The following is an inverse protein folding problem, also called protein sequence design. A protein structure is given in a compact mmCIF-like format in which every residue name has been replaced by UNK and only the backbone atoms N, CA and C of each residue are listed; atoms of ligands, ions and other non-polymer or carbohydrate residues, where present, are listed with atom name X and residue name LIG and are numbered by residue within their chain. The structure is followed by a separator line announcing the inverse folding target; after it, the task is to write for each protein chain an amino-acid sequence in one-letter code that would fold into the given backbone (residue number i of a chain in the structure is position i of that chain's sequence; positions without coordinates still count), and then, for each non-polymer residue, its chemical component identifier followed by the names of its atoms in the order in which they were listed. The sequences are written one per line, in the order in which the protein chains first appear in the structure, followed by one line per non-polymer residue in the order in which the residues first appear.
data_IF_817870690972
#
_entry.id   IF_817870690972
#
_cell.length_a   1.000
_cell.length_b   1.000
_cell.length_c   1.000
_cell.angle_alpha   90.00
_cell.angle_beta   90.00
_cell.angle_gamma   90.00
#
_symmetry.space_group_name_H-M   'P 1'
#
loop_
_entity.id
_entity.type
_entity.pdbx_description
1 polymer ?
#
# COMPACT_ATOMS: atom_id res chain seq x y z
N UNK A 1 27.89 -9.25 -136.62
CA UNK A 1 28.48 -7.84 -137.28
C UNK A 1 29.42 -8.03 -138.06
N UNK A 2 29.55 -7.84 -139.06
CA UNK A 2 31.02 -8.01 -140.44
C UNK A 2 31.55 -7.22 -139.37
N UNK A 3 32.93 -7.36 -139.26
CA UNK A 3 34.19 -5.93 -138.68
C UNK A 3 34.57 -5.88 -139.76
N UNK A 4 34.69 -4.63 -139.96
CA UNK A 4 34.91 -3.89 -141.06
C UNK A 4 36.71 -3.52 -141.45
N UNK A 5 36.82 -4.69 -141.91
CA UNK A 5 38.37 -4.82 -142.19
C UNK A 5 38.85 -3.47 -142.76
N UNK A 6 39.92 -2.80 -141.99
CA UNK A 6 40.49 -0.90 -142.00
C UNK A 6 41.78 -1.24 -143.43
N UNK A 7 41.84 -0.72 -144.24
CA UNK A 7 42.85 -0.51 -144.34
C UNK A 7 43.50 0.58 -144.89
N UNK A 8 44.96 0.42 -144.27
CA UNK A 8 45.88 1.35 -144.62
C UNK A 8 47.45 0.75 -145.47
N UNK A 9 47.39 2.53 -146.15
CA UNK A 9 48.90 2.16 -146.52
C UNK A 9 50.30 2.56 -146.02
N UNK A 10 50.99 2.10 -145.57
CA UNK A 10 52.14 2.01 -144.76
C UNK A 10 53.20 1.40 -145.87
N UNK A 11 54.66 1.74 -145.21
CA UNK A 11 55.78 1.47 -145.90
C UNK A 11 56.63 0.91 -145.10
N UNK A 12 56.97 -0.32 -145.69
CA UNK A 12 57.88 -1.52 -145.31
C UNK A 12 59.23 -1.66 -145.93
N UNK A 13 60.49 -1.57 -145.54
CA UNK A 13 62.05 -1.71 -146.25
C UNK A 13 61.72 -0.95 -147.21
N UNK A 14 61.30 -0.06 -147.88
CA UNK A 14 60.76 0.62 -148.65
C UNK A 14 59.95 0.30 -150.22
N UNK A 15 58.99 -0.62 -149.63
CA UNK A 15 58.01 -1.08 -150.59
C UNK A 15 56.70 -0.41 -149.44
N UNK A 16 55.79 0.15 -150.31
CA UNK A 16 54.37 0.40 -150.25
C UNK A 16 53.63 -1.05 -150.13
N UNK A 17 52.62 -0.97 -148.95
CA UNK A 17 51.81 -1.97 -148.85
C UNK A 17 50.33 -1.42 -148.25
N UNK A 18 49.63 -2.24 -149.24
CA UNK A 18 47.89 -2.14 -148.25
C UNK A 18 47.90 -3.28 -146.96
N UNK A 19 47.91 -3.06 -146.04
CA UNK A 19 47.79 -3.62 -145.13
C UNK A 19 46.30 -3.61 -144.94
N UNK A 20 46.11 -4.57 -144.64
CA UNK A 20 44.44 -4.98 -144.62
C UNK A 20 43.84 -5.65 -143.41
N UNK A 21 43.52 -5.08 -141.98
CA UNK A 21 42.95 -5.83 -140.85
C UNK A 21 42.30 -5.44 -139.85
N UNK A 22 42.03 -6.26 -138.79
CA UNK A 22 40.91 -5.81 -138.20
C UNK A 22 41.22 -4.65 -136.47
N UNK A 23 42.52 -4.57 -136.01
CA UNK A 23 43.23 -3.87 -135.60
C UNK A 23 42.64 -2.02 -135.71
N UNK A 24 43.25 -1.36 -134.90
CA UNK A 24 43.22 -0.17 -135.13
C UNK A 24 44.11 0.58 -136.02
N UNK A 25 44.10 2.03 -136.93
CA UNK A 25 44.97 2.10 -138.11
C UNK A 25 46.16 2.36 -137.35
N UNK A 26 45.79 2.93 -136.44
CA UNK A 26 47.15 3.58 -135.66
C UNK A 26 47.86 2.58 -135.11
N UNK A 27 47.25 1.51 -134.46
CA UNK A 27 48.18 0.31 -133.78
C UNK A 27 48.79 -0.58 -135.13
N UNK A 28 48.41 -0.71 -136.45
CA UNK A 28 48.54 -1.15 -137.41
C UNK A 28 49.82 -0.48 -138.22
N UNK A 29 49.80 0.74 -137.69
CA UNK A 29 50.85 1.68 -138.26
C UNK A 29 51.93 1.94 -137.58
N UNK A 30 51.90 1.77 -136.18
CA UNK A 30 52.84 1.61 -135.31
C UNK A 30 53.43 0.22 -135.40
N UNK A 31 53.19 -1.18 -135.90
CA UNK A 31 53.48 -2.26 -135.79
C UNK A 31 54.43 -2.02 -137.11
N UNK A 32 53.83 -1.59 -138.56
CA UNK A 32 54.68 -1.46 -139.65
C UNK A 32 55.82 -0.36 -139.12
N UNK A 33 55.58 0.38 -138.62
CA UNK A 33 56.67 1.65 -137.94
C UNK A 33 58.13 0.78 -137.05
N UNK A 34 57.43 0.00 -136.62
CA UNK A 34 58.25 -1.42 -135.94
C UNK A 34 59.04 -2.35 -136.66
N UNK A 35 58.46 -2.83 -137.39
CA UNK A 35 58.94 -3.59 -138.65
C UNK A 35 59.58 -3.03 -139.50
N UNK A 36 59.17 -1.60 -139.79
CA UNK A 36 60.74 -1.40 -140.81
C UNK A 36 61.36 -0.95 -139.85
N UNK A 37 61.81 -0.52 -138.85
CA UNK A 37 62.36 0.14 -137.84
C UNK A 37 63.73 -1.17 -137.64
N UNK A 38 62.86 -2.06 -137.47
CA UNK A 38 63.91 -3.70 -137.12
C UNK A 38 64.44 -4.17 -138.59
N UNK A 39 63.66 -3.93 -139.82
CA UNK A 39 64.19 -4.22 -141.10
C UNK A 39 65.40 -3.01 -141.39
N UNK A 40 65.37 -2.16 -140.93
CA UNK A 40 66.19 -0.92 -141.24
C UNK A 40 67.62 -1.13 -140.07
N UNK A 41 67.17 -1.47 -138.61
CA UNK A 41 68.50 -1.87 -138.08
C UNK A 41 69.20 -3.28 -138.36
N UNK A 42 68.32 -4.13 -138.79
CA UNK A 42 69.11 -5.34 -139.57
C UNK A 42 70.02 -5.21 -140.69
N UNK A 43 69.92 -4.31 -141.75
CA UNK A 43 70.37 -3.64 -143.09
C UNK A 43 71.44 -3.10 -142.54
N UNK A 44 71.54 -2.23 -141.20
CA UNK A 44 72.56 -1.58 -140.71
C UNK A 44 73.67 -2.45 -140.24
N UNK A 45 73.09 -3.34 -139.62
CA UNK A 45 74.24 -4.31 -138.81
C UNK A 45 74.77 -5.66 -139.87
N UNK A 46 74.50 -4.92 -140.97
CA UNK A 46 74.82 -6.60 -141.86
C UNK A 46 75.34 -5.98 -143.25
N UNK A 47 76.27 -6.56 -143.83
CA UNK A 47 77.49 -6.22 -144.89
C UNK A 47 76.44 -5.34 -146.22
N UNK A 48 76.76 -4.33 -146.73
CA UNK A 48 76.83 -3.17 -147.77
C UNK A 48 75.71 -4.47 -148.93
N UNK A 49 76.41 -5.67 -149.16
CA UNK A 49 75.79 -6.48 -150.32
C UNK A 49 75.06 -8.01 -150.08
N UNK A 50 74.39 -7.48 -148.89
CA UNK A 50 73.42 -8.23 -148.57
C UNK A 50 72.19 -8.26 -149.40
N UNK A 51 71.57 -7.87 -150.67
CA UNK A 51 70.11 -8.34 -150.88
C UNK A 51 69.35 -8.92 -150.58
N UNK A 52 68.53 -8.84 -150.04
CA UNK A 52 67.19 -9.79 -149.73
C UNK A 52 67.11 -11.09 -149.87
N UNK A 53 68.53 -11.61 -148.77
CA UNK A 53 68.56 -13.03 -149.50
C UNK A 53 67.64 -14.38 -147.99
N UNK A 54 67.43 -15.06 -148.63
CA UNK A 54 66.50 -16.00 -148.17
C UNK A 54 66.22 -16.16 -146.42
N UNK A 55 67.74 -15.60 -145.64
CA UNK A 55 67.94 -15.74 -144.19
C UNK A 55 67.36 -14.43 -143.67
N UNK A 56 67.17 -13.59 -144.63
CA UNK A 56 66.73 -12.07 -143.97
C UNK A 56 65.43 -12.26 -143.25
N UNK A 57 64.30 -12.74 -144.01
CA UNK A 57 63.21 -12.80 -143.18
C UNK A 57 62.95 -14.01 -141.65
N UNK A 58 63.83 -14.64 -142.25
CA UNK A 58 64.21 -15.55 -140.57
C UNK A 58 64.79 -15.35 -139.80
N UNK A 59 65.75 -14.05 -140.21
CA UNK A 59 66.49 -13.63 -139.12
C UNK A 59 65.82 -12.41 -138.03
N UNK A 60 64.63 -11.24 -139.14
CA UNK A 60 64.11 -10.74 -138.37
C UNK A 60 62.74 -11.56 -137.95
N UNK A 61 62.01 -12.35 -138.04
CA UNK A 61 61.18 -13.08 -137.02
C UNK A 61 61.81 -13.63 -136.01
N UNK A 62 63.20 -13.94 -136.04
CA UNK A 62 64.05 -14.81 -134.18
C UNK A 62 64.05 -13.23 -133.48
N UNK A 63 64.13 -12.11 -134.38
CA UNK A 63 64.42 -10.84 -133.51
C UNK A 63 62.72 -10.48 -132.76
N UNK A 64 62.09 -10.33 -133.27
CA UNK A 64 60.94 -10.12 -133.20
C UNK A 64 60.08 -11.40 -132.03
N UNK A 65 60.65 -12.73 -132.14
CA UNK A 65 60.00 -13.55 -131.21
C UNK A 65 61.24 -13.33 -130.15
N UNK A 66 62.40 -12.91 -130.02
CA UNK A 66 63.13 -12.85 -128.63
C UNK A 66 62.76 -11.45 -128.12
N UNK A 67 62.37 -10.42 -128.69
CA UNK A 67 61.39 -9.32 -128.27
C UNK A 67 60.20 -10.04 -127.18
N UNK A 68 59.01 -10.65 -128.30
CA UNK A 68 58.09 -11.20 -127.69
C UNK A 68 58.53 -12.22 -126.19
N UNK A 69 59.76 -13.12 -125.89
CA UNK A 69 59.73 -14.20 -125.07
C UNK A 69 60.20 -13.17 -124.23
N UNK A 70 60.86 -12.29 -124.42
CA UNK A 70 61.60 -11.49 -123.20
C UNK A 70 60.45 -10.75 -122.56
N UNK A 71 59.46 -10.45 -123.15
CA UNK A 71 58.39 -9.09 -122.77
C UNK A 71 57.43 -10.32 -121.97
N UNK A 72 57.49 -11.50 -122.69
CA UNK A 72 56.52 -12.67 -121.60
C UNK A 72 57.09 -12.88 -120.35
N UNK A 73 58.67 -13.08 -120.29
CA UNK A 73 59.45 -13.59 -119.20
C UNK A 73 59.30 -12.32 -118.06
N UNK A 74 59.74 -11.44 -118.85
CA UNK A 74 59.46 -10.07 -117.77
C UNK A 74 57.66 -9.76 -117.30
N UNK A 75 56.97 -9.77 -117.83
CA UNK A 75 55.48 -10.10 -117.49
C UNK A 75 54.94 -11.07 -116.32
N UNK A 76 55.77 -12.27 -116.89
CA UNK A 76 55.76 -13.63 -115.69
C UNK A 76 55.99 -13.33 -114.41
N UNK A 77 57.52 -12.98 -114.58
CA UNK A 77 58.36 -12.45 -113.35
C UNK A 77 57.81 -11.14 -112.96
N UNK A 78 57.88 -10.07 -113.50
CA UNK A 78 56.76 -8.98 -112.78
C UNK A 78 55.13 -9.41 -111.94
N UNK A 79 54.46 -10.57 -112.61
CA UNK A 79 53.45 -10.51 -112.12
C UNK A 79 53.76 -11.38 -110.67
N UNK A 80 54.76 -12.67 -111.09
CA UNK A 80 55.08 -13.35 -109.69
C UNK A 80 55.48 -12.86 -108.35
N UNK A 81 56.27 -11.95 -108.81
CA UNK A 81 56.47 -11.32 -107.84
C UNK A 81 55.28 -10.15 -107.06
N UNK A 82 54.60 -9.26 -108.03
CA UNK A 82 53.77 -8.59 -107.43
C UNK A 82 52.90 -9.74 -106.88
N UNK A 83 52.20 -10.47 -107.18
CA UNK A 83 51.48 -11.47 -107.02
C UNK A 83 52.15 -12.01 -105.57
N UNK A 84 53.11 -12.82 -105.42
CA UNK A 84 53.71 -13.10 -104.12
C UNK A 84 53.65 -11.72 -102.81
N UNK A 85 54.44 -10.50 -103.21
CA UNK A 85 54.33 -9.20 -102.59
C UNK A 85 53.02 -8.96 -102.08
N UNK A 86 51.74 -9.32 -103.30
CA UNK A 86 50.41 -8.80 -102.30
C UNK A 86 50.15 -9.94 -101.26
N UNK A 87 50.59 -11.42 -101.56
CA UNK A 87 49.90 -12.41 -100.63
C UNK A 87 51.03 -12.55 -99.46
N UNK A 88 52.20 -11.79 -99.17
CA UNK A 88 52.53 -11.27 -97.71
C UNK A 88 52.44 -10.36 -97.12
N UNK A 89 51.60 -9.38 -97.88
CA UNK A 89 51.44 -8.41 -97.33
C UNK A 89 49.47 -8.82 -96.65
N UNK A 90 48.69 -8.61 -97.93
CA UNK A 90 47.69 -10.07 -97.06
C UNK A 90 47.80 -10.39 -96.03
N UNK A 91 48.78 -11.86 -96.36
CA UNK A 91 48.81 -13.06 -94.45
C UNK A 91 49.79 -11.76 -93.68
N UNK A 92 50.20 -10.87 -93.66
CA UNK A 92 50.87 -9.96 -92.42
C UNK A 92 49.62 -8.84 -92.02
N UNK A 93 48.85 -8.41 -93.14
CA UNK A 93 47.78 -7.58 -92.40
C UNK A 93 46.43 -8.99 -91.68
N UNK A 94 46.33 -10.34 -91.79
CA UNK A 94 45.55 -11.13 -91.34
C UNK A 94 46.22 -11.66 -90.30
N UNK A 95 47.42 -11.72 -90.35
CA UNK A 95 48.25 -11.91 -88.80
C UNK A 95 47.69 -10.67 -87.91
N UNK A 96 48.23 -9.37 -88.40
CA UNK A 96 48.09 -8.76 -87.53
C UNK A 96 46.40 -8.64 -87.05
N UNK A 97 45.27 -8.62 -87.75
CA UNK A 97 43.87 -8.09 -87.38
C UNK A 97 43.58 -9.71 -86.83
N UNK A 98 44.30 -10.89 -86.40
CA UNK A 98 43.95 -11.80 -86.16
C UNK A 98 44.47 -11.51 -84.33
N UNK A 99 46.21 -10.84 -84.53
CA UNK A 99 46.64 -10.62 -83.47
C UNK A 99 45.72 -9.75 -82.23
N UNK A 100 44.97 -8.65 -82.74
CA UNK A 100 44.29 -7.74 -82.33
C UNK A 100 43.06 -8.35 -81.99
N UNK A 101 42.04 -9.10 -83.01
CA UNK A 101 41.16 -10.32 -82.18
C UNK A 101 41.88 -11.25 -80.93
N UNK A 102 42.74 -11.12 -81.08
CA UNK A 102 42.99 -12.85 -79.73
C UNK A 102 43.27 -11.64 -78.65
N UNK A 103 44.49 -10.76 -78.63
CA UNK A 103 44.01 -9.40 -77.79
C UNK A 103 42.56 -9.41 -77.27
N UNK A 104 41.33 -8.68 -77.70
CA UNK A 104 40.34 -8.43 -77.92
C UNK A 104 39.67 -9.64 -76.53
N UNK A 105 39.65 -10.63 -77.43
CA UNK A 105 39.31 -12.03 -76.96
C UNK A 105 40.13 -11.94 -75.46
N UNK A 106 41.04 -11.82 -75.23
CA UNK A 106 41.83 -12.14 -74.02
C UNK A 106 41.28 -11.06 -73.34
N UNK A 107 41.34 -9.91 -73.34
CA UNK A 107 40.58 -9.00 -72.76
C UNK A 107 39.36 -8.80 -72.16
N UNK A 108 38.07 -9.69 -72.59
CA UNK A 108 36.84 -10.12 -72.29
C UNK A 108 37.12 -11.08 -71.61
N UNK A 109 37.79 -12.19 -71.92
CA UNK A 109 38.02 -13.13 -70.91
C UNK A 109 38.29 -12.79 -69.43
N UNK A 110 39.22 -12.35 -69.65
CA UNK A 110 40.13 -11.55 -68.30
C UNK A 110 38.41 -10.58 -67.25
N UNK A 111 38.13 -10.05 -67.88
CA UNK A 111 36.91 -9.03 -67.56
C UNK A 111 35.96 -9.88 -67.04
N UNK A 112 35.39 -11.28 -67.25
CA UNK A 112 34.56 -12.22 -67.39
C UNK A 112 35.04 -12.92 -66.17
N UNK A 113 36.17 -13.04 -66.37
CA UNK A 113 37.09 -13.86 -64.68
C UNK A 113 36.73 -12.74 -63.75
N UNK A 114 36.88 -11.85 -64.14
CA UNK A 114 36.92 -11.32 -62.55
C UNK A 114 35.44 -10.76 -62.47
N UNK A 115 34.89 -10.62 -63.08
CA UNK A 115 32.86 -10.29 -62.76
C UNK A 115 32.53 -11.41 -61.83
N UNK A 116 33.42 -13.09 -62.40
CA UNK A 116 32.67 -14.58 -62.05
C UNK A 116 33.26 -14.34 -60.31
N UNK A 117 34.49 -13.70 -60.04
CA UNK A 117 35.03 -13.80 -58.89
C UNK A 117 34.61 -12.92 -57.90
N UNK A 118 33.88 -11.94 -58.79
CA UNK A 118 33.33 -10.31 -58.15
C UNK A 118 32.11 -11.31 -57.52
N UNK A 119 30.96 -11.76 -58.24
CA UNK A 119 29.89 -12.58 -57.89
C UNK A 119 30.01 -13.30 -56.65
N UNK A 120 31.48 -14.24 -57.29
CA UNK A 120 31.38 -15.60 -55.69
C UNK A 120 31.63 -14.72 -54.45
N UNK A 121 32.46 -13.83 -54.44
CA UNK A 121 32.92 -12.86 -52.83
C UNK A 121 30.99 -12.30 -52.65
N UNK A 122 30.36 -11.69 -53.72
CA UNK A 122 29.02 -11.17 -53.54
C UNK A 122 28.06 -12.79 -52.65
N UNK A 123 28.24 -13.54 -53.33
CA UNK A 123 27.67 -14.79 -52.62
C UNK A 123 27.74 -15.04 -51.14
N UNK A 124 29.16 -15.40 -50.92
CA UNK A 124 29.92 -15.47 -49.86
C UNK A 124 29.17 -15.00 -48.64
N UNK A 125 29.55 -13.26 -49.27
CA UNK A 125 28.88 -12.43 -48.37
C UNK A 125 27.48 -12.71 -48.21
N UNK A 126 26.43 -12.85 -48.77
CA UNK A 126 25.24 -12.94 -48.81
C UNK A 126 24.84 -14.36 -48.10
N UNK A 127 25.56 -15.13 -48.06
CA UNK A 127 25.27 -16.76 -47.46
C UNK A 127 26.02 -16.21 -45.77
N UNK A 128 26.73 -15.06 -45.57
CA UNK A 128 27.60 -15.47 -44.20
C UNK A 128 26.01 -14.16 -43.60
N UNK A 129 26.06 -13.07 -44.14
CA UNK A 129 24.54 -12.57 -43.62
C UNK A 129 23.68 -13.56 -43.62
N UNK A 130 23.45 -14.24 -44.05
CA UNK A 130 22.16 -15.15 -44.22
C UNK A 130 21.97 -15.99 -42.77
N UNK A 131 23.26 -16.13 -42.18
CA UNK A 131 23.51 -17.32 -41.28
C UNK A 131 23.53 -16.20 -40.32
N UNK A 132 23.88 -14.88 -40.18
CA UNK A 132 24.00 -14.07 -39.20
C UNK A 132 21.93 -13.61 -38.84
N UNK A 133 21.91 -13.60 -39.91
CA UNK A 133 20.00 -13.15 -40.03
C UNK A 133 19.46 -14.52 -38.72
N UNK A 134 19.78 -15.59 -39.31
CA UNK A 134 19.34 -16.89 -38.92
C UNK A 134 19.55 -16.89 -37.14
N UNK A 135 20.82 -16.35 -36.57
CA UNK A 135 21.02 -16.59 -35.38
C UNK A 135 20.17 -15.37 -34.45
N UNK A 136 19.94 -14.15 -35.50
CA UNK A 136 19.45 -13.33 -35.03
C UNK A 136 18.10 -13.83 -34.59
N UNK A 137 17.40 -14.33 -35.23
CA UNK A 137 16.15 -14.82 -35.43
C UNK A 137 15.82 -16.02 -34.34
N UNK A 138 16.93 -16.86 -34.17
CA UNK A 138 16.93 -17.49 -32.65
C UNK A 138 17.20 -17.05 -31.47
N UNK A 139 17.60 -16.03 -31.47
CA UNK A 139 18.10 -15.50 -30.50
C UNK A 139 16.27 -14.30 -29.89
N UNK A 140 16.04 -13.82 -30.96
CA UNK A 140 14.47 -13.46 -30.71
C UNK A 140 13.63 -14.17 -30.30
N UNK A 141 13.33 -15.65 -30.50
CA UNK A 141 12.54 -16.51 -30.38
C UNK A 141 12.60 -16.71 -28.92
N UNK A 142 14.14 -16.97 -28.54
CA UNK A 142 14.41 -17.23 -26.88
C UNK A 142 14.24 -16.31 -26.14
N UNK A 143 14.23 -14.48 -26.27
CA UNK A 143 13.38 -13.96 -26.16
C UNK A 143 12.44 -13.78 -25.42
N UNK A 144 11.14 -14.06 -26.90
CA UNK A 144 9.83 -14.02 -26.68
C UNK A 144 9.41 -15.13 -25.49
N UNK A 145 10.49 -16.08 -25.02
CA UNK A 145 9.71 -17.27 -24.47
C UNK A 145 10.52 -16.37 -22.95
N UNK A 146 11.26 -15.90 -23.01
CA UNK A 146 11.52 -15.08 -21.95
C UNK A 146 11.12 -14.42 -21.08
N UNK A 147 10.45 -13.36 -21.89
CA UNK A 147 9.29 -11.94 -21.92
C UNK A 147 8.12 -12.88 -21.60
N UNK A 148 7.61 -13.95 -22.16
CA UNK A 148 6.52 -14.59 -21.77
C UNK A 148 6.33 -15.03 -20.55
N UNK A 149 7.55 -15.71 -19.66
CA UNK A 149 7.60 -15.97 -18.28
C UNK A 149 7.75 -15.01 -17.28
N UNK A 150 7.61 -14.08 -17.77
CA UNK A 150 8.08 -12.42 -16.99
C UNK A 150 6.85 -12.41 -17.16
N UNK A 151 5.85 -11.94 -18.34
CA UNK A 151 4.42 -11.13 -17.74
C UNK A 151 3.68 -12.71 -17.13
N UNK A 152 3.84 -13.89 -17.08
CA UNK A 152 3.20 -14.93 -15.92
C UNK A 152 3.80 -14.77 -15.06
N UNK A 153 4.67 -14.31 -14.82
CA UNK A 153 5.27 -13.84 -12.73
C UNK A 153 4.33 -12.64 -12.69
N UNK A 154 4.17 -11.38 -13.89
CA UNK A 154 3.73 -10.37 -13.43
C UNK A 154 2.30 -10.21 -12.81
N UNK A 155 1.85 -11.12 -13.72
CA UNK A 155 0.51 -11.78 -13.31
C UNK A 155 0.27 -12.60 -11.96
N UNK A 156 1.16 -13.26 -11.75
CA UNK A 156 1.19 -14.37 -9.99
C UNK A 156 1.28 -13.15 -9.34
N UNK A 157 2.11 -11.79 -9.71
CA UNK A 157 2.74 -10.82 -8.38
C UNK A 157 1.82 -10.19 -8.58
N UNK A 158 0.72 -9.91 -9.08
CA UNK A 158 -0.31 -8.48 -9.21
C UNK A 158 -1.42 -9.41 -8.54
N UNK A 159 -1.84 -10.60 -8.55
CA UNK A 159 -2.68 -11.35 -7.80
C UNK A 159 -2.11 -11.56 -6.48
N UNK A 160 -1.00 -11.99 -6.00
CA UNK A 160 -1.06 -11.74 -4.43
C UNK A 160 -0.82 -9.94 -3.91
N UNK A 161 -0.63 -8.85 -4.96
CA UNK A 161 -1.06 -7.98 -4.30
C UNK A 161 -2.71 -7.50 -4.33
N UNK A 162 -2.93 -8.08 -4.67
CA UNK A 162 -4.31 -7.62 -4.67
C UNK A 162 -5.21 -8.24 -3.60
N UNK A 163 -4.54 -9.83 -3.36
CA UNK A 163 -4.68 -10.31 -1.76
C UNK A 163 -4.34 -9.59 -0.59
N UNK A 164 -3.61 -9.10 -1.21
CA UNK A 164 -2.58 -8.43 0.37
C UNK A 164 -3.64 -7.46 0.52
N UNK A 165 -3.86 -6.34 -0.46
CA UNK A 165 -4.31 -5.04 -0.51
C UNK A 165 -5.58 -5.77 0.40
N UNK A 166 -6.70 -6.77 0.34
CA UNK A 166 -8.12 -7.00 0.81
C UNK A 166 -7.49 -7.63 2.18
N UNK A 167 -6.80 -7.79 2.50
CA UNK A 167 -6.36 -8.89 3.92
C UNK A 167 -5.71 -7.07 4.21
N UNK A 168 -4.99 -6.56 3.86
CA UNK A 168 -5.11 -4.93 4.81
C UNK A 168 -6.42 -4.36 5.11
N UNK A 169 -7.51 -4.44 4.05
CA UNK A 169 -7.99 -3.71 4.28
C UNK A 169 -9.41 -4.06 5.65
N UNK A 170 -9.49 -5.56 5.42
CA UNK A 170 -9.80 -6.40 6.78
C UNK A 170 -9.46 -6.26 8.05
N UNK A 171 -8.37 -6.05 8.10
CA UNK A 171 -7.40 -5.49 9.25
C UNK A 171 -8.15 -4.45 9.74
N UNK A 172 -7.23 -3.46 8.79
CA UNK A 172 -7.92 -1.51 8.68
C UNK A 172 -9.71 -1.55 9.39
N UNK A 173 -10.44 -2.50 8.45
CA UNK A 173 -11.89 -2.87 9.38
C UNK A 173 -11.80 -3.11 10.83
N UNK A 174 -11.30 -4.12 10.76
CA UNK A 174 -11.16 -4.83 12.16
C UNK A 174 -10.62 -3.51 13.16
N UNK A 175 -9.63 -3.18 13.06
CA UNK A 175 -8.89 -1.51 13.99
C UNK A 175 -10.11 -0.69 14.20
N UNK A 176 -10.79 -0.26 13.18
CA UNK A 176 -11.88 0.47 13.28
C UNK A 176 -13.24 0.72 14.10
N UNK A 177 -13.75 -1.29 14.20
CA UNK A 177 -14.62 -1.44 14.65
C UNK A 177 -14.15 -1.71 16.71
N UNK A 178 -12.46 -1.86 16.90
CA UNK A 178 -12.43 -2.46 17.90
C UNK A 178 -11.99 -0.81 18.64
N UNK A 179 -11.66 0.01 17.99
CA UNK A 179 -11.81 1.55 18.24
C UNK A 179 -12.99 2.30 18.63
N UNK A 180 -13.93 1.92 17.49
CA UNK A 180 -15.30 2.26 18.35
C UNK A 180 -16.00 0.92 19.68
N UNK A 181 -15.75 0.50 19.50
CA UNK A 181 -15.71 -0.91 20.74
C UNK A 181 -15.19 0.34 22.15
N UNK A 182 -13.95 0.30 21.87
CA UNK A 182 -12.70 0.54 23.11
C UNK A 182 -13.85 2.49 23.14
N UNK A 183 -14.57 3.27 22.35
CA UNK A 183 -15.22 4.76 22.58
C UNK A 183 -16.47 4.77 23.45
N UNK A 184 -17.28 3.34 23.30
CA UNK A 184 -18.55 2.84 23.83
C UNK A 184 -18.21 2.24 25.04
N UNK A 185 -16.95 1.50 25.18
CA UNK A 185 -16.50 1.12 26.83
C UNK A 185 -16.13 2.17 27.69
N UNK A 186 -15.36 3.21 27.10
CA UNK A 186 -15.10 4.62 27.56
C UNK A 186 -16.09 5.54 27.78
N UNK A 187 -17.22 5.70 27.06
CA UNK A 187 -18.44 6.16 27.47
C UNK A 187 -19.01 5.58 28.76
N UNK A 188 -19.43 3.90 28.85
CA UNK A 188 -19.52 3.58 30.21
C UNK A 188 -19.30 3.80 31.34
N UNK A 189 -17.57 3.29 31.14
CA UNK A 189 -16.66 4.13 32.24
C UNK A 189 -16.91 5.44 33.16
N UNK A 190 -16.90 6.77 32.12
CA UNK A 190 -17.57 7.75 32.56
C UNK A 190 -18.57 7.89 33.10
N UNK A 191 -19.02 7.22 33.10
CA UNK A 191 -20.83 7.26 33.28
C UNK A 191 -21.08 6.72 34.77
N UNK A 192 -20.24 5.31 34.96
CA UNK A 192 -20.17 4.65 36.00
C UNK A 192 -19.23 5.55 37.05
N UNK A 193 -18.19 6.35 36.19
CA UNK A 193 -17.31 7.33 37.57
C UNK A 193 -17.71 8.35 37.74
N UNK A 194 -19.29 9.09 36.93
CA UNK A 194 -20.16 10.31 37.58
C UNK A 194 -20.89 9.54 38.85
N UNK A 195 -21.78 8.38 38.37
CA UNK A 195 -22.34 7.46 39.42
C UNK A 195 -21.67 7.50 40.47
N UNK A 196 -20.45 7.10 40.60
CA UNK A 196 -19.54 6.66 41.92
C UNK A 196 -19.69 8.03 42.83
N UNK A 197 -19.07 8.95 42.13
CA UNK A 197 -19.13 10.17 42.57
C UNK A 197 -20.42 10.88 43.41
N UNK A 198 -21.58 10.42 42.26
CA UNK A 198 -23.08 11.05 43.22
C UNK A 198 -23.13 10.11 44.45
N UNK A 199 -22.88 9.09 44.33
CA UNK A 199 -22.90 7.81 45.83
C UNK A 199 -21.91 8.36 46.71
N UNK A 200 -21.05 8.54 46.31
CA UNK A 200 -20.09 9.04 47.54
C UNK A 200 -20.12 10.51 48.08
N UNK A 201 -20.87 11.43 47.04
CA UNK A 201 -21.42 13.14 48.04
C UNK A 201 -22.53 12.67 48.55
N UNK A 202 -23.42 11.69 48.23
CA UNK A 202 -24.89 11.23 49.09
C UNK A 202 -24.36 10.06 50.72
N UNK A 203 -23.06 9.67 50.76
CA UNK A 203 -22.66 8.82 51.70
C UNK A 203 -21.80 9.52 52.19
N UNK A 204 -21.36 10.52 51.86
CA UNK A 204 -21.06 12.00 52.72
C UNK A 204 -22.09 12.80 53.87
N UNK A 205 -22.91 13.09 53.15
CA UNK A 205 -24.27 13.67 53.78
C UNK A 205 -24.57 12.92 54.63
N UNK A 206 -25.00 11.51 54.39
CA UNK A 206 -25.81 10.61 55.45
C UNK A 206 -24.50 10.03 56.79
N UNK A 207 -23.27 10.27 56.14
CA UNK A 207 -22.44 10.09 57.45
C UNK A 207 -22.44 11.47 58.45
N UNK A 208 -22.46 12.58 57.82
CA UNK A 208 -22.90 14.10 58.19
C UNK A 208 -24.19 13.64 59.60
N UNK A 209 -25.13 13.69 59.07
CA UNK A 209 -26.53 13.46 59.42
C UNK A 209 -26.32 12.48 60.45
N UNK A 210 -25.74 11.47 60.12
CA UNK A 210 -25.81 10.59 61.27
C UNK A 210 -24.80 10.72 62.44
N UNK A 211 -23.54 11.55 62.46
CA UNK A 211 -22.37 12.16 63.45
C UNK A 211 -23.50 13.40 63.86
N UNK A 212 -24.54 14.18 63.07
CA UNK A 212 -25.54 15.20 64.04
C UNK A 212 -26.14 14.38 64.73
N UNK A 213 -26.71 13.08 64.64
CA UNK A 213 -27.72 12.59 64.89
C UNK A 213 -27.05 12.24 66.36
N UNK A 214 -26.06 11.34 66.19
CA UNK A 214 -25.39 10.89 66.97
C UNK A 214 -25.09 12.13 68.29
N UNK A 215 -24.79 13.16 68.07
CA UNK A 215 -24.34 14.48 68.55
C UNK A 215 -25.96 14.57 69.41
N UNK A 216 -26.86 14.62 69.32
CA UNK A 216 -28.22 15.38 70.09
C UNK A 216 -28.43 14.04 70.69
N UNK A 217 -28.41 12.69 70.29
CA UNK A 217 -28.73 11.42 70.89
C UNK A 217 -27.61 11.54 72.45
N UNK A 218 -26.62 12.01 72.04
CA UNK A 218 -25.44 12.28 73.32
C UNK A 218 -25.94 13.22 74.70
N UNK A 219 -26.39 14.48 73.83
CA UNK A 219 -27.34 15.21 74.90
C UNK A 219 -28.43 15.07 75.15
N UNK A 220 -29.27 14.24 74.74
CA UNK A 220 -30.23 13.91 75.34
C UNK A 220 -30.35 12.90 76.21
N UNK A 221 -29.39 11.67 76.03
CA UNK A 221 -28.94 10.73 77.49
C UNK A 221 -28.48 11.77 78.27
N UNK A 222 -27.90 12.89 78.53
CA UNK A 222 -27.42 13.66 79.98
C UNK A 222 -28.67 14.63 80.06
N UNK A 223 -28.90 14.85 79.13
CA UNK A 223 -30.36 15.40 79.91
C UNK A 223 -31.22 14.93 80.71
N UNK A 224 -31.55 13.09 80.33
CA UNK A 224 -32.16 11.97 80.42
C UNK A 224 -31.38 11.75 82.27
N UNK A 225 -30.25 11.71 81.94
CA UNK A 225 -29.25 11.00 83.53
C UNK A 225 -29.76 12.03 84.01
N UNK A 226 -29.35 13.52 84.15
CA UNK A 226 -29.53 14.83 85.15
C UNK A 226 -31.38 14.55 85.66
N UNK A 227 -32.29 14.44 84.57
CA UNK A 227 -33.26 13.83 84.82
C UNK A 227 -33.37 13.16 85.60
N UNK A 228 -32.96 11.66 85.27
CA UNK A 228 -33.06 10.46 86.52
C UNK A 228 -32.21 10.82 87.56
N UNK A 229 -30.95 11.83 88.23
CA UNK A 229 -30.54 12.19 89.22
C UNK A 229 -31.51 13.44 90.16
N UNK A 230 -32.14 13.67 89.58
CA UNK A 230 -33.51 14.89 89.90
C UNK A 230 -34.61 13.93 90.63
N UNK A 231 -34.76 13.52 89.98
CA UNK A 231 -36.14 12.15 90.17
C UNK A 231 -35.69 11.68 91.46
N UNK A 232 -34.47 11.02 91.26
CA UNK A 232 -34.06 9.94 92.73
C UNK A 232 -33.67 10.80 93.96
N UNK A 233 -33.47 12.18 93.83
CA UNK A 233 -33.36 12.90 95.27
C UNK A 233 -34.73 13.57 95.60
N UNK A 234 -35.04 14.23 94.54
CA UNK A 234 -37.19 14.30 94.80
C UNK A 234 -37.71 12.49 95.53
N UNK A 235 -37.29 11.28 95.00
CA UNK A 235 -37.94 10.82 95.99
C UNK A 235 -37.13 10.53 97.20
N UNK A 236 -36.12 10.61 97.40
CA UNK A 236 -35.52 10.39 98.85
C UNK A 236 -36.24 11.85 99.25
N UNK A 237 -36.18 12.68 99.20
CA UNK A 237 -36.80 14.00 99.81
C UNK A 237 -38.50 13.66 100.38
N UNK A 238 -39.21 13.05 99.32
CA UNK A 238 -40.78 12.28 99.71
C UNK A 238 -40.66 11.26 100.41
N UNK A 239 -39.61 10.50 100.57
CA UNK A 239 -39.15 9.57 101.99
C UNK A 239 -39.29 9.96 103.26
N UNK A 240 -38.41 11.03 102.94
CA UNK A 240 -37.88 11.91 104.42
C UNK A 240 -39.49 12.51 104.81
N UNK A 241 -40.00 12.85 104.13
CA UNK A 241 -41.27 13.94 104.23
C UNK A 241 -42.30 12.88 104.83
N UNK A 242 -42.43 11.30 104.03
CA UNK A 242 -43.35 10.66 104.12
C UNK A 242 -43.13 10.18 105.96
N UNK A 243 -41.44 9.76 106.28
CA UNK A 243 -40.98 9.19 107.62
C UNK A 243 -41.48 10.64 108.15
N UNK A 244 -41.10 11.63 108.20
CA UNK A 244 -41.68 13.00 108.77
C UNK A 244 -43.00 13.04 108.97
N UNK A 245 -44.04 12.39 108.20
CA UNK A 245 -45.17 12.50 108.85
C UNK A 245 -45.68 11.18 109.60
N UNK A 246 -44.71 10.10 109.33
CA UNK A 246 -45.23 9.03 110.04
C UNK A 246 -45.11 9.13 111.53
N UNK A 247 -43.57 9.70 111.97
CA UNK A 247 -43.35 10.06 112.98
C UNK A 247 -44.22 11.51 113.74
N UNK A 248 -44.87 12.26 112.84
CA UNK A 248 -45.58 12.90 113.60
C UNK A 248 -46.89 12.45 113.88
N UNK A 249 -47.89 11.48 112.85
CA UNK A 249 -48.89 10.59 112.95
C UNK A 249 -48.80 10.06 114.53
N UNK A 250 -47.22 9.03 114.56
CA UNK A 250 -47.48 8.68 116.03
C UNK A 250 -47.07 9.38 117.44
N UNK A 251 -46.56 10.50 116.85
CA UNK A 251 -46.57 11.66 118.37
C UNK A 251 -48.03 12.06 118.43
N UNK A 252 -48.65 12.59 117.04
CA UNK A 252 -50.33 12.78 117.33
C UNK A 252 -51.36 11.69 117.87
N UNK A 253 -50.67 10.41 117.54
CA UNK A 253 -51.17 9.57 118.18
C UNK A 253 -50.88 9.01 119.90
N UNK A 254 -50.09 9.36 120.40
CA UNK A 254 -50.11 9.07 121.43
C UNK A 254 -50.31 10.52 122.57
N UNK A 255 -49.83 11.64 122.15
CA UNK A 255 -50.92 13.11 122.53
C UNK A 255 -52.15 12.46 122.66
N UNK A 256 -52.92 12.07 121.60
CA UNK A 256 -54.54 11.27 121.67
C UNK A 256 -54.66 10.30 122.97
N UNK A 257 -53.76 8.89 122.72
CA UNK A 257 -53.68 8.48 123.78
C UNK A 257 -53.50 9.13 125.65
N UNK A 258 -52.50 9.59 125.61
CA UNK A 258 -52.28 10.52 126.70
C UNK A 258 -53.11 11.72 127.16
N UNK A 259 -54.31 11.95 126.37
CA UNK A 259 -55.45 12.97 126.26
C UNK A 259 -56.39 12.06 127.23
N UNK A 260 -56.65 10.82 126.42
CA UNK A 260 -57.54 9.61 127.07
C UNK A 260 -57.23 9.58 128.16
N UNK A 261 -55.87 8.98 128.47
CA UNK A 261 -55.48 9.02 129.83
C UNK A 261 -55.75 9.92 130.93
N UNK A 262 -55.42 10.99 130.54
CA UNK A 262 -55.75 12.13 131.29
C UNK A 262 -57.05 12.50 131.37
N UNK A 263 -58.15 12.01 130.67
CA UNK A 263 -59.60 12.38 130.77
C UNK A 263 -60.01 11.38 131.70
N UNK A 264 -59.31 9.90 131.63
CA UNK A 264 -59.81 8.62 132.65
C UNK A 264 -59.03 9.30 133.82
N UNK A 265 -58.30 9.69 133.97
CA UNK A 265 -57.46 10.43 135.70
C UNK A 265 -58.52 11.30 135.95
N UNK A 266 -58.75 12.49 134.88
CA UNK A 266 -59.72 13.03 135.78
C UNK A 266 -61.36 12.67 136.12
N UNK A 267 -61.37 11.03 135.15
CA UNK A 267 -62.98 10.91 135.50
C UNK A 267 -62.64 10.11 136.64
N UNK A 268 -61.52 9.43 137.21
CA UNK A 268 -61.51 9.24 138.37
C UNK A 268 -61.23 10.39 139.45
N UNK A 269 -60.32 10.70 139.21
CA UNK A 269 -60.55 11.83 140.77
C UNK A 269 -61.51 12.47 140.76
N UNK A 270 -62.40 12.41 139.71
CA UNK A 270 -64.05 13.08 139.95
C UNK A 270 -65.15 11.95 140.52
N UNK A 271 -64.89 10.84 140.26
CA UNK A 271 -65.10 9.52 141.19
C UNK A 271 -64.99 9.99 142.72
N UNK A 272 -63.71 9.47 142.86
CA UNK A 272 -62.75 9.42 143.62
C UNK A 272 -63.49 10.69 144.69
N UNK A 273 -63.66 11.89 144.23
CA UNK A 273 -64.22 13.73 144.73
C UNK A 273 -65.56 13.12 144.89
N UNK A 274 -66.15 12.27 144.05
CA UNK A 274 -67.70 11.74 144.44
C UNK A 274 -68.19 10.68 145.27
N UNK A 275 -67.45 10.24 145.72
CA UNK A 275 -66.97 8.83 146.81
C UNK A 275 -66.57 9.53 147.93
N UNK A 276 -65.58 10.67 148.10
CA UNK A 276 -64.97 11.26 149.14
C UNK A 276 -66.81 11.87 149.57
N UNK A 277 -67.25 13.03 148.77
CA UNK A 277 -68.22 13.16 148.82
C UNK A 277 -69.26 12.69 149.35
N UNK A 278 -69.80 11.17 149.08
CA UNK A 278 -70.23 10.51 149.70
C UNK A 278 -70.49 9.81 150.67
N UNK A 279 -68.84 9.67 151.26
CA UNK A 279 -68.43 9.60 152.63
C UNK A 279 -68.52 10.35 154.03
N UNK A 280 -68.74 11.77 153.10
CA UNK A 280 -69.27 13.10 154.19
C UNK A 280 -70.38 13.21 154.19
N UNK A 281 -71.69 11.94 153.29
CA UNK A 281 -72.91 12.73 153.38
C UNK A 281 -73.77 11.24 154.40
N UNK A 282 -72.93 10.17 154.41
CA UNK A 282 -73.57 8.80 154.81
C UNK A 282 -73.41 8.15 156.36
N UNK A 283 -72.11 8.85 157.14
CA UNK A 283 -71.81 8.11 157.94
C UNK A 283 -71.49 8.88 159.43
N UNK A 284 -70.90 10.15 159.03
CA UNK A 284 -70.40 10.71 160.67
C UNK A 284 -71.82 11.67 160.81
N UNK A 285 -72.42 12.39 159.54
CA UNK A 285 -74.10 13.15 159.86
C UNK A 285 -75.02 12.82 160.72
N UNK A 286 -75.42 11.19 160.98
CA UNK A 286 -76.42 10.65 161.52
C UNK A 286 -75.77 10.17 162.56
N UNK A 287 -74.44 9.69 162.97
CA UNK A 287 -74.60 8.98 164.39
C UNK A 287 -73.90 10.25 165.53
N UNK A 288 -73.75 11.92 164.65
CA UNK A 288 -73.83 12.43 165.48
C UNK A 288 -74.87 13.08 165.88
N UNK A 289 -76.06 13.17 164.96
CA UNK A 289 -77.95 13.44 165.77
C UNK A 289 -78.50 11.86 166.52
N UNK A 290 -77.51 11.16 166.09
CA UNK A 290 -78.70 10.12 167.00
C UNK A 290 -77.87 10.46 168.71
N UNK A 291 -76.32 10.47 169.06
CA UNK A 291 -76.11 10.72 170.00
C UNK A 291 -76.58 12.05 170.83
N UNK A 292 -77.04 13.10 170.17
CA UNK A 292 -77.23 14.57 170.77
C UNK A 292 -78.50 14.18 171.10
N UNK A 293 -79.49 13.12 169.96
CA UNK A 293 -81.01 13.00 170.72
C UNK A 293 -81.00 11.78 172.14
N UNK A 294 -80.13 11.14 172.36
CA UNK A 294 -80.37 10.57 173.70
C UNK A 294 -79.47 10.75 174.68
N UNK A 295 -78.94 11.64 174.86
CA UNK A 295 -77.78 12.56 175.38
C UNK A 295 -79.53 13.72 175.80
N UNK A 296 -79.67 14.08 174.96
CA UNK A 296 -81.01 15.41 175.12
C UNK A 296 -81.91 14.84 175.54
N UNK A 297 -82.86 13.12 176.11
CA UNK A 297 -83.58 12.33 176.54
C UNK A 297 -83.09 12.28 178.15
N UNK A 298 -81.85 11.55 178.50
CA UNK A 298 -80.87 11.08 179.42
C UNK A 298 -81.41 12.91 179.95
N UNK A 299 -81.13 13.81 179.49
CA UNK A 299 -81.22 14.97 180.38
C UNK A 299 -82.28 15.50 181.38
N UNK A 300 -83.52 15.11 180.29
CA UNK A 300 -84.80 15.43 180.33
C UNK A 300 -85.53 14.64 181.18
N UNK A 301 -84.83 12.94 181.17
CA UNK A 301 -85.14 12.74 182.40
C UNK A 301 -84.51 12.79 183.52
N UNK A 302 -83.63 13.05 184.02
CA UNK A 302 -82.82 13.90 184.96
C UNK A 302 -83.17 15.15 185.90
N UNK A 303 -83.84 16.07 184.95
CA UNK A 303 -84.62 17.17 185.41
C UNK A 303 -86.01 16.74 186.10
N UNK A 304 -86.57 15.83 185.53
CA UNK A 304 -87.92 14.93 186.22
C UNK A 304 -87.31 14.65 187.29
N UNK A 305 -86.44 13.87 187.75
CA UNK A 305 -85.68 13.00 188.84
C UNK A 305 -85.16 14.47 190.05
N UNK A 306 -84.82 15.70 189.31
CA UNK A 306 -84.28 16.89 190.13
C UNK A 306 -85.86 17.45 190.74
N UNK A 307 -86.79 17.61 189.73
CA UNK A 307 -87.87 17.82 190.28
C UNK A 307 -88.96 17.04 190.98
N UNK A 308 -88.92 15.62 190.98
CA UNK A 308 -89.39 14.97 192.21
C UNK A 308 -88.37 14.92 193.52
N UNK A 309 -87.50 14.99 193.35
CA UNK A 309 -86.23 14.86 194.40
C UNK A 309 -86.79 16.44 195.32
N UNK A 310 -87.04 17.71 194.48
CA UNK A 310 -87.76 19.03 194.84
C UNK A 310 -88.92 18.87 195.59
N UNK A 311 -89.99 18.29 194.94
CA UNK A 311 -91.34 18.03 195.61
C UNK A 311 -91.38 17.26 196.83
N UNK A 312 -90.14 16.32 196.91
CA UNK A 312 -89.70 15.56 198.34
C UNK A 312 -89.14 16.10 199.32
N UNK A 313 -88.28 17.86 199.20
CA UNK A 313 -88.11 18.30 199.80
C UNK A 313 -89.49 19.62 200.19
N UNK A 314 -90.43 19.29 199.81
CA UNK A 314 -91.40 19.92 200.22
C UNK A 314 -92.27 18.87 201.16
N UNK A 315 -91.27 18.02 201.58
CA UNK A 315 -91.55 17.43 203.38
C UNK A 315 -90.19 17.13 204.04
N UNK A 316 -89.51 18.20 203.66
CA UNK A 316 -88.83 18.76 205.03
C UNK A 316 -87.35 19.51 204.10
#
# INVERSE_FOLDING_TARGET
MAETKKRIEVTIGGRTYNLAGMENTDYMEMVAKYLDNKMNELKAKSSPNIVYNESFPIILALNIADDLFKERENKTNTSTVVVKEKENNIASELKARLNDQIKETTEIKNQYKAKATDYEILINQYETKSKEVDGLKTAIVNREDTIEKLERKIIMLQSDIDEYKVKLNDKSQYITDQNAKINSKNQELNTLSKKLNEKNVALNELNQKAAEKNIKLNTVNKERDDLAVKLKAANASVKALEKDMEKLTKESQMLKEDKESLIKDVASIKDQFDTFKNSLDIDEGNQLKAAFAKVKAENIELMRKVENLEIKLKRK
#
